data_IF_901184169888
#
_entry.id   IF_901184169888
#
_cell.length_a   1.000
_cell.length_b   1.000
_cell.length_c   1.000
_cell.angle_alpha   90.00
_cell.angle_beta   90.00
_cell.angle_gamma   90.00
#
_symmetry.space_group_name_H-M   'P 1'
#
loop_
_entity.id
_entity.type
_entity.pdbx_description
1 polymer ?
#
# COMPACT_ATOMS: atom_id res chain seq x y z
N UNK A 1 -62.62 48.87 -36.47
CA UNK A 1 -62.97 47.57 -35.81
C UNK A 1 -62.89 46.74 -36.96
N UNK A 2 -61.65 45.77 -36.83
CA UNK A 2 -61.49 45.05 -35.73
C UNK A 2 -60.21 44.30 -35.59
N UNK A 3 -59.23 43.67 -35.09
CA UNK A 3 -58.29 42.84 -34.97
C UNK A 3 -58.38 41.56 -35.86
N UNK A 4 -56.90 41.50 -35.76
CA UNK A 4 -56.43 40.23 -35.82
C UNK A 4 -54.82 40.16 -35.77
N UNK A 5 -54.38 39.54 -34.82
CA UNK A 5 -52.87 39.51 -34.26
C UNK A 5 -52.49 37.93 -34.07
N UNK A 6 -51.42 37.84 -35.41
CA UNK A 6 -50.43 36.78 -35.60
C UNK A 6 -49.32 36.43 -34.74
N UNK A 7 -49.81 35.28 -33.82
CA UNK A 7 -48.60 34.88 -33.19
C UNK A 7 -47.66 33.74 -33.70
N UNK A 8 -46.49 34.23 -32.90
CA UNK A 8 -45.13 33.33 -33.21
C UNK A 8 -44.94 31.98 -33.22
N UNK A 9 -43.94 31.29 -34.32
CA UNK A 9 -43.54 29.99 -33.65
C UNK A 9 -41.88 30.01 -34.07
N UNK A 10 -40.94 30.56 -33.37
CA UNK A 10 -39.74 30.48 -32.74
C UNK A 10 -39.40 28.92 -32.13
N UNK A 11 -39.48 28.20 -32.60
CA UNK A 11 -38.63 26.86 -32.33
C UNK A 11 -37.17 27.04 -31.75
N UNK A 12 -37.08 28.16 -30.31
CA UNK A 12 -35.34 27.23 -29.67
C UNK A 12 -35.62 25.90 -29.41
N UNK A 13 -34.87 25.06 -30.08
CA UNK A 13 -34.38 23.61 -29.51
C UNK A 13 -32.62 23.91 -28.39
N UNK A 14 -33.26 24.37 -27.11
CA UNK A 14 -32.33 24.31 -25.85
C UNK A 14 -31.81 22.55 -25.41
N UNK A 15 -30.40 22.13 -26.47
CA UNK A 15 -29.85 21.52 -26.34
C UNK A 15 -29.19 21.34 -25.07
N UNK A 16 -30.30 21.44 -24.25
CA UNK A 16 -29.48 21.24 -22.13
C UNK A 16 -28.30 19.76 -22.90
N UNK A 17 -27.09 20.04 -22.44
CA UNK A 17 -26.28 18.67 -22.41
C UNK A 17 -26.19 18.63 -21.29
N UNK A 18 -26.89 17.47 -20.98
CA UNK A 18 -26.86 16.89 -19.31
C UNK A 18 -25.36 16.32 -19.04
N UNK A 19 -24.65 17.34 -18.00
CA UNK A 19 -23.91 16.89 -17.51
C UNK A 19 -24.41 15.98 -16.85
N UNK A 20 -23.82 14.29 -17.31
CA UNK A 20 -24.01 13.20 -16.79
C UNK A 20 -22.92 13.80 -15.28
N UNK A 21 -23.73 14.06 -14.16
CA UNK A 21 -23.16 13.96 -13.37
C UNK A 21 -22.97 12.76 -12.03
N UNK A 22 -21.20 12.83 -12.49
CA UNK A 22 -20.54 11.32 -11.94
C UNK A 22 -21.36 10.75 -10.56
N UNK A 23 -21.69 9.70 -10.50
CA UNK A 23 -22.94 8.79 -9.91
C UNK A 23 -21.16 7.96 -9.15
N UNK A 24 -20.94 7.56 -7.73
CA UNK A 24 -20.19 6.91 -7.67
C UNK A 24 -20.88 5.21 -7.48
N UNK A 25 -20.16 4.36 -7.31
CA UNK A 25 -20.50 3.13 -6.86
C UNK A 25 -21.64 2.91 -5.49
N UNK A 26 -22.67 2.48 -5.54
CA UNK A 26 -23.32 2.36 -3.88
C UNK A 26 -22.45 1.43 -3.03
N UNK A 27 -23.27 1.17 -2.28
CA UNK A 27 -22.93 -0.06 -1.05
C UNK A 27 -23.27 -1.37 -1.38
N UNK A 28 -22.37 -2.15 -1.94
CA UNK A 28 -22.41 -3.32 -2.50
C UNK A 28 -21.69 -3.81 -3.58
N UNK A 29 -21.38 -2.34 -4.92
CA UNK A 29 -21.44 -2.26 -5.67
C UNK A 29 -19.83 -2.77 -6.03
N UNK A 30 -19.50 -2.94 -7.29
CA UNK A 30 -18.09 -2.87 -7.88
C UNK A 30 -17.31 -1.48 -7.62
N UNK A 31 -16.07 -1.02 -7.25
CA UNK A 31 -15.51 -0.55 -7.65
C UNK A 31 -15.28 -0.16 -8.87
N UNK A 32 -15.32 -1.01 -10.34
CA UNK A 32 -14.95 -0.94 -11.21
C UNK A 32 -16.22 -0.25 -11.89
N UNK A 33 -16.73 0.24 -11.41
CA UNK A 33 -18.23 0.54 -11.70
C UNK A 33 -19.45 -0.20 -12.88
N UNK A 34 -18.68 -1.63 -12.80
CA UNK A 34 -19.54 -2.72 -13.14
C UNK A 34 -21.07 -3.17 -13.00
N UNK A 35 -21.70 -2.88 -12.22
CA UNK A 35 -22.73 -2.99 -11.26
C UNK A 35 -23.18 -1.86 -11.09
N UNK A 36 -23.00 -0.35 -11.42
CA UNK A 36 -23.55 1.07 -11.10
C UNK A 36 -22.75 1.90 -11.08
N UNK A 37 -22.71 3.18 -11.21
CA UNK A 37 -21.75 4.02 -10.92
C UNK A 37 -21.45 4.69 -12.69
N UNK A 38 -20.31 5.83 -12.86
CA UNK A 38 -20.11 6.63 -13.39
C UNK A 38 -19.07 7.42 -13.51
N UNK A 39 -18.22 8.03 -13.97
CA UNK A 39 -17.40 8.76 -13.64
C UNK A 39 -15.84 8.31 -12.91
N UNK A 40 -15.38 9.36 -12.28
CA UNK A 40 -13.82 9.24 -11.86
C UNK A 40 -13.90 8.08 -10.30
N UNK A 41 -14.79 7.95 -10.06
CA UNK A 41 -14.92 6.95 -9.10
C UNK A 41 -14.79 5.62 -9.52
N UNK A 42 -14.88 5.62 -11.04
CA UNK A 42 -14.55 3.84 -11.47
C UNK A 42 -13.29 3.60 -11.58
N UNK A 43 -12.88 3.02 -10.77
CA UNK A 43 -11.36 2.13 -10.27
C UNK A 43 -11.45 0.88 -11.14
N UNK A 44 -11.12 0.70 -12.53
CA UNK A 44 -11.55 -0.18 -13.06
C UNK A 44 -10.52 -1.55 -12.89
N UNK A 45 -9.34 -1.09 -12.43
CA UNK A 45 -7.80 -2.26 -12.34
C UNK A 45 -7.95 -2.69 -10.74
N UNK A 46 -9.09 -1.64 -9.86
CA UNK A 46 -9.28 -2.35 -8.84
C UNK A 46 -11.01 -3.42 -8.69
N UNK A 47 -10.39 -4.23 -7.46
CA UNK A 47 -10.85 -5.45 -7.22
C UNK A 47 -11.73 -5.24 -5.81
N UNK A 48 -13.06 -5.60 -5.44
CA UNK A 48 -13.87 -5.49 -4.17
C UNK A 48 -15.00 -4.88 -4.84
N UNK A 49 -16.17 -4.67 -3.51
CA UNK A 49 -17.19 -3.86 -3.40
C UNK A 49 -16.81 -2.78 -2.56
N UNK A 50 -17.74 -1.53 -2.91
CA UNK A 50 -18.11 -0.50 -1.61
C UNK A 50 -18.78 -1.28 -0.57
N UNK A 51 -18.27 -0.84 0.54
CA UNK A 51 -18.62 -1.37 1.87
C UNK A 51 -19.99 -1.25 2.46
N UNK A 52 -21.03 -2.26 2.84
CA UNK A 52 -22.09 -2.09 2.86
C UNK A 52 -22.63 -1.40 4.00
N UNK A 53 -21.71 -1.59 5.53
CA UNK A 53 -22.37 -0.45 6.26
C UNK A 53 -21.55 -0.22 7.19
N UNK A 54 -21.70 1.28 7.39
CA UNK A 54 -20.96 2.26 8.43
C UNK A 54 -20.62 1.72 9.71
N UNK A 55 -22.42 1.61 10.69
CA UNK A 55 -22.04 1.42 11.94
C UNK A 55 -22.95 -0.19 11.88
N UNK A 56 -22.95 -0.82 13.02
CA UNK A 56 -23.29 -2.24 13.66
C UNK A 56 -24.83 -1.80 13.86
N UNK A 57 -25.55 -1.95 12.54
CA UNK A 57 -27.07 -1.95 12.72
C UNK A 57 -27.72 -2.93 13.58
N UNK A 58 -28.10 -3.06 14.72
CA UNK A 58 -28.72 -4.25 15.57
C UNK A 58 -28.27 -5.97 15.19
N UNK A 59 -27.07 -5.88 14.47
CA UNK A 59 -26.74 -6.89 13.65
C UNK A 59 -25.22 -6.87 13.64
N UNK A 60 -23.91 -7.71 14.38
CA UNK A 60 -22.69 -7.53 14.99
C UNK A 60 -21.75 -6.91 13.71
N UNK A 61 -21.75 -6.15 12.68
CA UNK A 61 -21.07 -5.92 11.65
C UNK A 61 -21.09 -4.99 11.05
N UNK A 62 -19.65 -4.06 10.65
CA UNK A 62 -19.32 -2.65 10.11
C UNK A 62 -18.35 -2.99 8.75
N UNK A 63 -18.79 -3.42 7.96
CA UNK A 63 -17.90 -3.45 7.06
C UNK A 63 -16.98 -2.62 6.66
N UNK A 64 -17.04 -1.09 6.69
CA UNK A 64 -16.34 -0.44 6.40
C UNK A 64 -15.17 0.15 6.84
N UNK A 65 -15.60 -0.24 8.79
CA UNK A 65 -14.53 0.49 9.34
C UNK A 65 -13.29 -1.13 9.61
N UNK A 66 -14.46 -2.35 9.36
CA UNK A 66 -13.70 -3.56 9.53
C UNK A 66 -12.22 -3.41 8.17
N UNK A 67 -12.83 -3.15 6.97
CA UNK A 67 -12.00 -3.04 5.75
C UNK A 67 -10.82 -2.15 5.98
N UNK A 68 -11.56 -0.90 6.55
CA UNK A 68 -10.11 0.16 7.03
C UNK A 68 -9.21 -0.42 7.97
N UNK A 69 -9.61 -0.88 9.13
CA UNK A 69 -8.75 -1.32 10.05
C UNK A 69 -8.09 -2.51 9.61
N UNK A 70 -8.35 -3.78 8.89
CA UNK A 70 -7.45 -4.63 8.14
C UNK A 70 -6.72 -4.29 6.95
N UNK A 71 -6.86 -3.06 6.19
CA UNK A 71 -6.00 -2.74 5.26
C UNK A 71 -4.92 -1.66 6.36
N UNK A 72 -5.07 -1.04 7.05
CA UNK A 72 -4.01 -0.26 7.84
C UNK A 72 -3.11 -1.37 8.46
N UNK A 73 -3.57 -2.43 8.90
CA UNK A 73 -3.25 -3.50 9.99
C UNK A 73 -1.79 -4.37 8.65
N UNK A 74 -2.66 -4.44 7.76
CA UNK A 74 -1.59 -5.12 6.55
C UNK A 74 -0.42 -4.44 6.21
N UNK A 75 -0.99 -3.06 5.39
CA UNK A 75 -0.13 -2.07 5.38
C UNK A 75 0.79 -1.64 6.65
N UNK A 76 0.71 -2.01 7.64
CA UNK A 76 1.82 -2.11 8.89
C UNK A 76 2.48 -3.56 9.11
N UNK A 77 1.61 -4.77 8.50
CA UNK A 77 2.92 -5.77 8.93
C UNK A 77 3.92 -6.09 7.76
N UNK A 78 3.47 -5.49 6.62
CA UNK A 78 4.73 -5.10 5.38
C UNK A 78 5.95 -4.45 5.97
N UNK A 79 5.44 -3.16 5.95
CA UNK A 79 6.44 -2.32 7.05
C UNK A 79 7.56 -3.20 7.67
N UNK A 80 6.49 -3.97 8.48
CA UNK A 80 7.55 -4.60 9.78
C UNK A 80 8.64 -5.43 9.23
N UNK A 81 8.11 -6.77 7.77
CA UNK A 81 8.54 -7.85 7.34
C UNK A 81 9.97 -7.30 6.45
N UNK A 82 9.80 -5.98 5.45
CA UNK A 82 10.90 -4.78 5.09
C UNK A 82 12.06 -4.74 6.09
N UNK A 83 11.57 -4.19 7.36
CA UNK A 83 12.67 -4.04 8.42
C UNK A 83 13.13 -5.30 9.28
N UNK A 84 12.59 -6.21 9.42
CA UNK A 84 13.09 -7.57 9.48
C UNK A 84 14.45 -7.96 8.13
N UNK A 85 14.05 -8.02 6.63
CA UNK A 85 15.59 -8.10 5.71
C UNK A 85 15.78 -7.29 5.86
N UNK A 86 15.58 -5.50 6.37
CA UNK A 86 16.71 -4.79 6.19
C UNK A 86 18.03 -5.15 7.36
N UNK A 87 17.35 -5.81 8.95
CA UNK A 87 18.19 -6.15 9.60
C UNK A 87 19.29 -7.35 9.13
N UNK A 88 18.50 -7.89 8.73
CA UNK A 88 19.04 -9.39 8.07
C UNK A 88 20.15 -8.89 7.52
N UNK A 89 19.70 -8.62 6.25
CA UNK A 89 21.05 -8.00 5.23
C UNK A 89 22.11 -7.19 5.94
N UNK A 90 21.47 -6.14 6.67
CA UNK A 90 22.72 -5.29 7.78
C UNK A 90 23.51 -6.62 7.98
N UNK A 91 23.33 -7.79 8.76
CA UNK A 91 23.83 -8.52 10.09
C UNK A 91 24.70 -9.26 9.01
N UNK A 92 23.98 -9.86 7.63
CA UNK A 92 25.24 -10.59 6.59
C UNK A 92 26.21 -9.52 6.26
N UNK A 93 26.00 -7.83 6.08
CA UNK A 93 27.26 -7.44 5.60
C UNK A 93 28.03 -6.87 7.01
N UNK A 94 27.69 -7.37 7.79
CA UNK A 94 28.77 -6.68 9.38
C UNK A 94 29.27 -8.71 9.60
N UNK A 95 28.98 -9.43 9.16
CA UNK A 95 29.71 -10.95 9.26
C UNK A 95 29.06 -11.61 10.23
N UNK A 96 27.96 -10.97 11.02
CA UNK A 96 27.19 -12.03 11.96
C UNK A 96 25.86 -12.09 11.32
N UNK A 97 24.95 -12.92 10.38
CA UNK A 97 24.05 -13.43 10.09
C UNK A 97 23.25 -13.58 11.54
N UNK A 98 22.17 -13.07 11.21
CA UNK A 98 21.01 -13.26 12.19
C UNK A 98 19.87 -13.93 11.29
N UNK A 99 18.96 -15.01 12.40
CA UNK A 99 17.76 -15.40 11.71
C UNK A 99 16.84 -14.73 11.88
N UNK A 100 15.87 -14.18 11.02
CA UNK A 100 14.70 -13.22 10.88
C UNK A 100 13.61 -13.95 11.33
N UNK A 101 13.40 -15.08 11.64
CA UNK A 101 12.08 -16.02 11.56
C UNK A 101 10.92 -15.13 12.92
N UNK A 102 12.35 -15.03 13.88
CA UNK A 102 11.53 -13.89 15.25
C UNK A 102 11.42 -12.68 14.84
N UNK A 103 11.69 -12.22 14.00
CA UNK A 103 11.04 -10.56 13.46
C UNK A 103 9.72 -10.97 12.57
N UNK A 104 9.55 -11.85 12.03
CA UNK A 104 8.72 -12.22 10.84
C UNK A 104 7.10 -12.82 11.52
N UNK A 105 7.72 -14.24 11.88
CA UNK A 105 6.57 -14.99 12.19
C UNK A 105 6.61 -15.99 14.05
N UNK A 106 7.82 -15.74 14.56
CA UNK A 106 7.86 -16.57 15.63
C UNK A 106 7.58 -15.69 17.26
N UNK A 107 8.39 -14.96 16.92
CA UNK A 107 8.21 -13.63 18.40
C UNK A 107 7.35 -13.26 18.39
N UNK A 108 6.72 -13.01 20.01
CA UNK A 108 5.30 -12.61 20.08
C UNK A 108 5.02 -10.95 19.84
N UNK A 109 5.93 -10.45 19.66
CA UNK A 109 5.85 -8.85 18.62
C UNK A 109 6.62 -8.77 17.31
N UNK A 110 6.71 -10.38 16.76
CA UNK A 110 6.70 -10.45 15.41
C UNK A 110 5.82 -9.71 14.45
N UNK A 111 5.66 -9.29 13.03
CA UNK A 111 5.23 -8.82 11.97
C UNK A 111 3.87 -9.73 11.94
N UNK A 112 4.02 -10.59 11.73
CA UNK A 112 2.43 -11.77 11.93
C UNK A 112 1.71 -11.84 13.38
N UNK A 113 2.57 -12.10 14.17
CA UNK A 113 1.84 -12.06 15.25
C UNK A 113 1.30 -10.61 15.81
N UNK A 114 1.30 -9.71 15.47
CA UNK A 114 0.93 -8.22 15.41
C UNK A 114 0.04 -8.08 14.70
N UNK A 115 -0.11 -8.30 13.62
CA UNK A 115 -1.55 -8.61 12.51
C UNK A 115 -1.89 -9.38 12.63
N UNK A 116 -2.18 -10.71 13.54
CA UNK A 116 -3.09 -11.40 14.31
C UNK A 116 -3.49 -10.59 15.37
N UNK A 117 -3.31 -9.93 16.03
CA UNK A 117 -3.53 -9.27 17.41
C UNK A 117 -4.41 -7.83 16.91
N UNK A 118 -3.67 -7.45 15.76
CA UNK A 118 -4.70 -6.45 14.77
C UNK A 118 -5.96 -7.09 13.85
N UNK A 119 -5.85 -8.16 13.68
CA UNK A 119 -7.10 -8.47 12.82
C UNK A 119 -8.14 -9.40 14.48
N UNK A 120 -7.76 -9.36 15.35
CA UNK A 120 -8.62 -10.22 16.44
C UNK A 120 -9.29 -9.00 16.93
N UNK A 121 -8.94 -7.55 17.31
CA UNK A 121 -9.06 -6.54 17.43
C UNK A 121 -10.66 -6.22 16.96
N UNK A 122 -10.55 -6.55 15.31
CA UNK A 122 -12.04 -6.06 14.37
C UNK A 122 -12.56 -6.95 14.10
N UNK A 123 -11.75 -8.12 14.30
CA UNK A 123 -12.80 -9.48 14.32
C UNK A 123 -14.41 -9.62 14.19
N UNK A 124 -15.03 -8.87 15.42
CA UNK A 124 -15.81 -8.95 15.63
C UNK A 124 -17.04 -7.59 15.12
N UNK A 125 -15.98 -6.82 14.24
CA UNK A 125 -16.62 -5.88 13.22
C UNK A 125 -16.94 -6.52 11.94
N UNK A 126 -16.27 -7.53 11.53
CA UNK A 126 -16.16 -7.98 10.36
C UNK A 126 -17.03 -9.17 9.93
N UNK A 127 -16.97 -9.21 8.27
CA UNK A 127 -17.61 -10.58 8.23
C UNK A 127 -17.09 -11.47 8.11
N UNK A 128 -17.57 -12.85 8.18
CA UNK A 128 -17.10 -14.04 8.02
C UNK A 128 -16.03 -13.91 6.92
N UNK A 129 -16.96 -13.19 5.73
CA UNK A 129 -15.55 -13.26 3.95
C UNK A 129 -14.78 -12.18 3.68
N UNK A 130 -14.91 -11.37 5.03
CA UNK A 130 -13.48 -10.21 4.88
C UNK A 130 -12.37 -11.05 5.89
N UNK A 131 -12.73 -11.70 7.30
CA UNK A 131 -11.94 -12.76 7.35
C UNK A 131 -11.48 -13.70 6.86
N UNK A 132 -11.91 -14.47 6.33
CA UNK A 132 -11.53 -15.16 5.54
C UNK A 132 -10.43 -14.72 4.17
N UNK A 133 -10.91 -13.74 3.57
CA UNK A 133 -10.06 -12.90 2.25
C UNK A 133 -8.59 -12.35 3.39
N UNK A 134 -8.77 -12.22 4.72
CA UNK A 134 -7.85 -11.28 5.12
C UNK A 134 -6.54 -12.72 5.56
N UNK A 135 -7.37 -13.80 5.89
CA UNK A 135 -6.32 -15.25 6.28
C UNK A 135 -5.83 -15.60 4.87
N UNK A 136 -6.37 -15.33 3.83
CA UNK A 136 -5.92 -16.25 2.71
C UNK A 136 -4.83 -15.01 2.37
N UNK A 137 -4.66 -13.54 2.41
CA UNK A 137 -4.17 -12.53 1.96
C UNK A 137 -2.80 -12.58 3.23
N UNK A 138 -2.92 -13.00 4.72
CA UNK A 138 -1.97 -13.11 5.04
C UNK A 138 -0.85 -14.18 5.08
N UNK A 139 -1.71 -15.36 4.74
CA UNK A 139 -0.99 -16.79 4.26
C UNK A 139 -0.30 -16.97 3.17
N UNK A 140 -0.40 -15.55 2.63
CA UNK A 140 0.21 -15.33 0.79
C UNK A 140 1.22 -14.35 1.06
N UNK A 141 0.88 -13.58 1.93
CA UNK A 141 2.32 -12.65 2.41
C UNK A 141 3.72 -13.26 3.17
N UNK A 142 2.99 -14.21 4.36
CA UNK A 142 4.08 -14.61 4.98
C UNK A 142 4.06 -15.64 4.90
N UNK A 143 3.86 -16.41 3.46
CA UNK A 143 4.78 -17.86 2.80
C UNK A 143 5.97 -17.40 2.75
N UNK A 144 7.04 -18.79 2.53
CA UNK A 144 8.13 -19.09 2.25
C UNK A 144 8.17 -18.77 1.13
N UNK A 145 10.11 -17.73 0.29
CA UNK A 145 10.06 -17.51 -1.05
C UNK A 145 10.06 -18.43 -2.21
N UNK A 146 9.19 -19.29 -2.00
CA UNK A 146 9.49 -20.44 -3.14
C UNK A 146 7.85 -19.74 -3.58
N UNK A 147 7.33 -19.05 -2.64
CA UNK A 147 5.81 -17.98 -3.24
C UNK A 147 6.30 -16.51 -3.96
N UNK A 148 6.21 -16.64 -5.07
CA UNK A 148 6.70 -15.32 -5.73
C UNK A 148 5.82 -13.65 -5.25
N UNK A 149 4.80 -14.07 -4.65
CA UNK A 149 3.78 -12.85 -3.92
C UNK A 149 3.96 -12.89 -2.56
N UNK A 150 4.87 -13.61 -1.94
CA UNK A 150 5.53 -13.98 -0.27
C UNK A 150 6.07 -12.62 -0.17
N UNK A 151 6.48 -11.78 0.59
CA UNK A 151 7.25 -10.43 1.35
C UNK A 151 8.36 -11.65 1.11
N UNK A 152 9.20 -12.48 1.48
CA UNK A 152 10.33 -13.13 1.58
C UNK A 152 10.69 -13.28 -0.11
N UNK A 153 9.93 -13.85 -0.75
CA UNK A 153 10.08 -14.00 -2.46
C UNK A 153 10.49 -12.08 -2.80
N UNK A 154 9.76 -11.46 -2.11
CA UNK A 154 9.79 -10.13 -2.91
C UNK A 154 10.99 -9.40 -2.10
N UNK A 155 11.92 -9.43 -1.19
CA UNK A 155 13.29 -9.32 -0.66
C UNK A 155 13.93 -9.04 -1.84
N UNK A 156 14.07 -10.50 -2.61
CA UNK A 156 15.18 -10.73 -3.51
C UNK A 156 14.82 -9.54 -4.71
N UNK A 157 13.82 -8.70 -4.79
CA UNK A 157 14.10 -7.83 -5.39
C UNK A 157 14.50 -6.22 -4.82
N UNK A 158 14.79 -6.23 -3.65
CA UNK A 158 15.36 -5.03 -3.14
C UNK A 158 16.64 -5.70 -3.23
N UNK A 159 17.21 -6.92 -2.25
CA UNK A 159 18.30 -7.35 -2.22
C UNK A 159 18.52 -8.03 -3.67
N UNK A 160 19.26 -7.30 -4.44
CA UNK A 160 19.65 -7.90 -5.94
C UNK A 160 21.09 -8.19 -6.22
N UNK A 161 21.88 -7.46 -5.48
CA UNK A 161 23.33 -6.98 -5.34
C UNK A 161 24.47 -7.94 -4.83
N UNK A 162 25.55 -8.43 -6.08
CA UNK A 162 26.33 -9.82 -5.47
C UNK A 162 25.79 -11.11 -5.34
N UNK A 163 26.28 -11.86 -4.13
CA UNK A 163 26.38 -13.43 -4.27
C UNK A 163 25.91 -14.07 -2.72
N UNK A 164 26.22 -12.95 -1.89
CA UNK A 164 26.07 -13.85 -0.60
C UNK A 164 24.50 -13.26 -0.29
N UNK A 165 24.32 -14.62 0.13
CA UNK A 165 22.59 -14.69 0.49
C UNK A 165 22.18 -13.40 1.57
N UNK A 166 20.92 -12.76 1.94
CA UNK A 166 20.87 -12.44 3.00
C UNK A 166 20.52 -12.71 4.07
N UNK A 167 19.82 -14.17 3.73
CA UNK A 167 19.70 -15.47 4.56
C UNK A 167 20.37 -16.37 4.25
N UNK A 168 21.28 -16.81 4.81
CA UNK A 168 22.04 -17.95 4.47
C UNK A 168 21.27 -19.33 5.11
N UNK A 169 21.12 -20.50 4.65
CA UNK A 169 20.80 -21.62 4.57
C UNK A 169 21.02 -21.96 6.51
N UNK A 170 21.77 -21.79 7.31
CA UNK A 170 21.82 -21.86 8.44
C UNK A 170 21.42 -20.53 9.72
N UNK A 171 20.92 -20.16 9.28
CA UNK A 171 20.21 -18.54 9.76
C UNK A 171 18.32 -18.29 9.73
N UNK A 172 17.87 -19.48 8.72
CA UNK A 172 16.65 -19.43 8.53
C UNK A 172 16.04 -20.12 7.05
N UNK A 173 17.37 -19.38 5.88
CA UNK A 173 17.34 -20.09 4.84
C UNK A 173 15.97 -19.92 3.21
N UNK A 174 15.19 -19.12 4.26
CA UNK A 174 13.67 -19.17 3.58
C UNK A 174 12.88 -17.70 3.16
N UNK A 175 14.06 -16.34 3.19
CA UNK A 175 14.02 -15.60 2.58
C UNK A 175 14.83 -15.15 1.06
N UNK A 176 14.58 -14.64 0.35
CA UNK A 176 15.13 -14.56 -1.22
C UNK A 176 15.80 -12.95 -0.83
N UNK A 177 16.98 -13.01 -1.89
CA UNK A 177 17.95 -12.17 -2.08
C UNK A 177 19.51 -12.13 -1.87
N UNK A 178 20.56 -11.19 -2.31
CA UNK A 178 21.62 -11.20 -2.41
C UNK A 178 22.51 -9.78 -1.93
N UNK A 179 23.57 -9.77 -1.03
CA UNK A 179 24.52 -8.61 -1.30
C UNK A 179 25.61 -9.33 -1.59
N UNK A 180 26.33 -7.71 -1.83
CA UNK A 180 27.99 -7.55 -2.13
C UNK A 180 28.38 -7.40 -0.97
N UNK A 181 29.33 -8.82 0.04
CA UNK A 181 29.91 -8.65 1.27
C UNK A 181 31.33 -8.35 0.65
N UNK A 182 32.09 -8.33 -0.30
CA UNK A 182 33.38 -8.47 -0.51
C UNK A 182 33.65 -6.75 -1.30
N UNK A 183 32.54 -5.75 -1.62
CA UNK A 183 33.02 -4.69 -1.73
C UNK A 183 33.26 -3.45 -1.37
N UNK A 184 34.19 -3.00 -1.56
CA UNK A 184 34.38 -1.83 -0.85
C UNK A 184 33.48 -1.07 -0.11
N UNK A 185 32.82 -0.75 -0.79
CA UNK A 185 31.36 0.64 -0.08
C UNK A 185 30.12 -0.94 0.25
N UNK A 186 30.33 -2.06 0.31
CA UNK A 186 29.35 -2.92 0.79
C UNK A 186 28.33 -2.18 1.89
N UNK A 187 28.56 -1.45 2.54
CA UNK A 187 27.88 -0.35 3.50
C UNK A 187 26.67 0.53 3.28
N UNK A 188 27.26 0.88 1.88
CA UNK A 188 26.62 2.14 1.25
C UNK A 188 25.83 1.25 0.40
N UNK A 189 25.91 0.07 -0.18
CA UNK A 189 25.11 -0.63 -1.07
C UNK A 189 24.03 -1.20 -0.49
N UNK A 190 23.53 -1.69 0.59
CA UNK A 190 23.07 -2.13 1.42
C UNK A 190 21.62 -1.30 2.26
N UNK A 191 22.80 -0.37 2.71
CA UNK A 191 21.77 0.84 2.83
C UNK A 191 21.11 1.55 1.87
N UNK A 192 21.42 1.72 0.35
CA UNK A 192 20.39 1.60 -0.79
C UNK A 192 19.40 0.94 -0.75
N UNK A 193 19.31 -0.36 -0.64
CA UNK A 193 18.61 -1.22 -0.77
C UNK A 193 18.05 -1.10 0.49
N UNK A 194 18.32 -1.08 1.95
CA UNK A 194 17.09 -1.04 2.91
C UNK A 194 16.08 0.51 2.48
N UNK A 195 16.98 1.77 2.09
CA UNK A 195 16.35 3.09 1.69
C UNK A 195 15.18 2.25 0.56
N UNK A 196 15.59 1.56 -0.47
CA UNK A 196 14.57 1.33 -1.42
C UNK A 196 13.31 0.55 -0.89
N UNK A 197 13.66 -0.37 -0.15
CA UNK A 197 12.85 -1.38 0.82
C UNK A 197 11.81 -0.46 1.48
N UNK A 198 12.55 0.58 2.49
CA UNK A 198 11.46 1.47 3.22
C UNK A 198 10.59 1.97 2.30
N UNK A 199 11.05 2.77 1.48
CA UNK A 199 10.32 3.26 0.50
C UNK A 199 9.44 2.69 -0.15
N UNK A 200 9.44 1.75 -0.54
CA UNK A 200 8.42 0.72 -1.03
C UNK A 200 7.39 0.30 0.06
N UNK A 201 7.99 0.44 1.19
CA UNK A 201 6.65 -0.26 2.00
C UNK A 201 5.80 0.80 2.68
N UNK A 202 6.36 2.04 2.12
CA UNK A 202 5.73 3.30 2.24
C UNK A 202 4.68 3.64 0.83
N UNK A 203 5.26 3.44 -0.13
CA UNK A 203 4.21 3.84 -1.15
C UNK A 203 3.08 2.31 -1.36
N UNK A 204 2.94 0.74 -0.58
CA UNK A 204 2.02 0.28 -0.53
C UNK A 204 1.19 0.66 0.31
N UNK A 205 1.43 1.39 1.68
CA UNK A 205 0.39 1.98 3.18
C UNK A 205 0.17 3.30 2.66
N UNK A 206 0.65 3.73 1.31
CA UNK A 206 0.13 4.75 0.87
C UNK A 206 -1.12 4.80 -0.41
N UNK A 207 -0.44 3.54 -0.89
CA UNK A 207 -2.08 2.61 -1.82
C UNK A 207 -3.18 2.29 -1.09
N UNK A 208 -3.05 1.19 -0.37
CA UNK A 208 -3.59 1.30 0.43
C UNK A 208 -4.65 1.94 1.28
N UNK A 209 -4.24 3.36 1.77
CA UNK A 209 -4.44 4.80 2.23
C UNK A 209 -5.68 5.43 1.06
N UNK A 210 -5.18 5.06 -0.29
CA UNK A 210 -6.40 5.93 -1.17
C UNK A 210 -7.52 4.84 -1.26
N UNK A 211 -7.16 3.65 -1.53
CA UNK A 211 -8.21 2.23 -1.46
C UNK A 211 -8.89 2.41 -0.68
N UNK A 212 -8.48 2.96 0.54
CA UNK A 212 -9.70 3.39 1.43
C UNK A 212 -10.22 4.59 1.98
N UNK A 213 -9.29 5.80 1.51
CA UNK A 213 -10.30 6.94 0.97
C UNK A 213 -11.20 6.37 -0.55
N UNK A 214 -11.48 5.82 -1.45
CA UNK A 214 -12.08 4.90 -2.70
C UNK A 214 -13.25 4.71 -1.85
N UNK A 215 -13.03 3.70 -1.09
CA UNK A 215 -14.20 2.79 0.17
C UNK A 215 -15.06 3.76 0.41
N UNK A 216 -14.18 4.89 1.15
CA UNK A 216 -14.78 5.42 2.15
C UNK A 216 -15.54 7.00 1.43
N UNK A 217 -15.23 7.15 0.22
CA UNK A 217 -16.06 8.29 -0.08
C UNK A 217 -17.29 7.59 -1.46
N UNK A 218 -16.86 6.61 -2.19
CA UNK A 218 -18.26 5.91 -2.80
C UNK A 218 -18.61 5.12 -1.61
N UNK A 219 -19.02 4.79 -0.21
CA UNK A 219 -19.78 4.14 0.55
C UNK A 219 -20.95 5.97 1.02
N UNK A 220 -20.08 7.09 1.29
CA UNK A 220 -20.78 8.14 1.83
C UNK A 220 -21.09 8.94 0.17
N UNK A 221 -21.40 8.03 -1.31
CA UNK A 221 -21.91 8.68 -1.98
C UNK A 221 -20.46 10.50 -2.69
N UNK A 222 -19.59 10.38 -2.52
CA UNK A 222 -18.77 11.10 -3.20
C UNK A 222 -17.66 10.40 -4.04
N UNK A 223 -17.65 11.58 -4.77
CA UNK A 223 -16.70 10.95 -5.98
C UNK A 223 -15.20 11.26 -5.52
N UNK A 224 -14.09 10.28 -5.42
CA UNK A 224 -12.92 10.07 -5.53
C UNK A 224 -12.14 9.31 -6.64
N UNK A 225 -11.10 10.46 -7.30
CA UNK A 225 -9.93 10.00 -7.89
C UNK A 225 -8.88 9.55 -7.41
N UNK A 226 -9.35 8.04 -7.29
CA UNK A 226 -8.25 6.95 -6.91
C UNK A 226 -7.05 7.12 -7.49
N UNK A 227 -6.62 7.31 -9.20
CA UNK A 227 -5.27 7.54 -9.62
C UNK A 227 -4.83 8.47 -9.26
N UNK A 228 -5.01 9.56 -9.08
CA UNK A 228 -5.07 11.12 -8.67
C UNK A 228 -4.22 10.51 -7.06
N UNK A 229 -4.44 10.05 -6.15
CA UNK A 229 -4.21 9.52 -5.49
C UNK A 229 -3.23 8.27 -5.56
N UNK A 230 -2.66 7.55 -6.38
CA UNK A 230 -1.75 6.35 -6.26
C UNK A 230 -1.18 7.05 -7.52
N UNK A 231 -1.27 7.52 -9.03
CA UNK A 231 -0.50 7.75 -9.77
C UNK A 231 0.51 8.76 -10.04
N UNK A 232 -0.99 9.80 -10.65
CA UNK A 232 -0.34 11.00 -10.65
C UNK A 232 -1.57 12.27 -10.37
N UNK A 233 -0.68 13.04 -9.38
CA UNK A 233 -1.54 14.01 -8.63
C UNK A 233 -0.65 15.52 -9.61
N UNK A 234 -1.27 15.62 -10.66
CA UNK A 234 -0.49 16.86 -11.54
C UNK A 234 -0.74 18.07 -11.02
N UNK A 235 -1.21 18.45 -9.97
CA UNK A 235 -1.26 19.54 -9.38
C UNK A 235 -1.04 19.76 -8.02
N UNK A 236 -0.54 19.10 -7.09
CA UNK A 236 0.11 18.70 -5.97
C UNK A 236 1.31 17.90 -6.11
N UNK A 237 1.27 17.46 -6.57
CA UNK A 237 2.96 16.51 -6.74
C UNK A 237 2.54 15.47 -6.00
N UNK A 238 1.95 14.95 -5.28
CA UNK A 238 1.58 14.86 -3.75
C UNK A 238 0.79 13.01 -4.13
N UNK A 239 0.93 12.30 -5.26
CA UNK A 239 0.54 10.81 -5.26
C UNK A 239 1.13 9.88 -4.83
N UNK A 240 0.84 8.84 -4.24
CA UNK A 240 1.52 7.78 -4.08
C UNK A 240 3.05 7.50 -4.61
N UNK A 241 2.70 6.76 -5.86
CA UNK A 241 3.76 7.27 -6.94
C UNK A 241 4.51 8.40 -7.03
N UNK A 242 4.52 9.34 -7.30
CA UNK A 242 5.07 10.60 -7.13
C UNK A 242 5.92 10.42 -6.13
N UNK A 243 5.52 10.45 -4.66
CA UNK A 243 6.27 10.78 -3.78
C UNK A 243 7.55 9.37 -3.45
N UNK A 244 7.11 8.21 -4.18
CA UNK A 244 8.17 7.03 -4.13
C UNK A 244 9.14 7.57 -4.89
N UNK A 245 8.65 8.52 -5.94
CA UNK A 245 10.05 8.25 -7.30
C UNK A 245 10.72 9.58 -6.82
N UNK A 246 9.63 10.73 -5.91
CA UNK A 246 11.14 11.68 -5.37
C UNK A 246 11.77 11.62 -4.10
N UNK A 247 11.35 10.43 -3.54
CA UNK A 247 12.68 9.39 -2.59
C UNK A 247 13.43 9.09 -3.34
N UNK A 248 13.37 8.07 -4.48
CA UNK A 248 14.42 7.50 -4.84
C UNK A 248 15.29 8.68 -6.21
N UNK A 249 14.75 9.74 -5.88
CA UNK A 249 15.56 10.64 -7.06
C UNK A 249 16.79 11.36 -6.28
N UNK A 250 16.53 11.58 -4.74
CA UNK A 250 17.65 11.32 -3.66
C UNK A 250 18.64 10.72 -4.02
N UNK A 251 19.61 11.29 -4.44
CA UNK A 251 21.55 10.56 -3.71
C UNK A 251 21.10 10.38 -2.24
N UNK A 252 21.39 9.21 -1.64
CA UNK A 252 21.83 8.60 -0.24
C UNK A 252 22.31 9.50 0.36
N UNK A 253 21.25 10.54 1.52
CA UNK A 253 22.26 11.50 1.92
C UNK A 253 23.86 10.85 2.99
N UNK A 254 24.35 11.08 2.69
CA UNK A 254 25.88 11.47 3.30
C UNK A 254 25.42 12.11 4.29
N UNK A 255 25.08 11.47 5.56
CA UNK A 255 24.53 12.49 6.36
C UNK A 255 25.85 13.29 6.87
N UNK A 256 25.79 14.71 7.03
CA UNK A 256 27.15 15.72 7.50
C UNK A 256 27.77 15.16 8.68
N UNK A 257 28.69 14.66 8.38
CA UNK A 257 29.67 14.01 9.86
C UNK A 257 30.26 15.48 9.84
N UNK A 258 29.25 16.10 10.94
CA UNK A 258 29.24 17.53 11.64
C UNK A 258 31.30 16.96 11.87
N UNK A 259 32.15 17.99 11.95
CA UNK A 259 33.44 17.43 12.61
C UNK A 259 33.06 18.03 13.87
N UNK A 260 33.29 16.76 14.53
CA UNK A 260 32.66 17.14 16.48
C UNK A 260 33.85 18.20 17.09
N UNK A 261 33.34 19.09 17.22
CA UNK A 261 34.15 19.95 18.10
C UNK A 261 34.86 19.20 19.73
N UNK A 262 35.98 19.33 19.78
CA UNK A 262 37.01 18.57 20.63
C UNK A 262 36.60 18.80 22.23
N UNK A 263 36.87 18.18 22.57
CA UNK A 263 36.51 18.01 24.61
C UNK A 263 36.75 18.89 24.81
N UNK A 264 36.00 19.49 26.26
CA UNK A 264 36.29 20.07 27.17
C UNK A 264 35.42 19.92 28.84
N UNK A 265 35.75 18.79 29.03
CA UNK A 265 35.32 19.26 30.71
C UNK A 265 33.91 18.81 31.71
N UNK A 266 33.36 18.68 32.24
CA UNK A 266 32.92 18.85 33.08
C UNK A 266 31.08 18.77 33.74
N UNK A 267 30.73 17.93 34.43
CA UNK A 267 28.99 17.90 34.50
C UNK A 267 28.28 18.71 35.08
N UNK A 268 26.96 18.23 35.54
CA UNK A 268 25.75 18.59 36.46
C UNK A 268 24.80 19.56 36.03
N UNK A 269 23.81 19.10 35.05
CA UNK A 269 22.43 19.40 36.07
C UNK A 269 21.40 18.44 35.25
N UNK A 270 20.81 17.94 36.25
CA UNK A 270 19.48 17.73 36.77
C UNK A 270 18.19 18.53 35.94
N UNK A 271 17.45 18.25 34.79
CA UNK A 271 16.04 18.60 34.54
C UNK A 271 14.71 18.19 34.08
N UNK A 272 14.25 17.44 34.78
CA UNK A 272 13.07 16.74 34.37
C UNK A 272 12.00 17.82 33.62
N UNK A 273 11.39 17.87 32.44
CA UNK A 273 9.90 18.06 32.30
C UNK A 273 9.09 17.23 31.95
N UNK A 274 8.23 16.97 32.97
CA UNK A 274 6.64 17.31 33.46
C UNK A 274 5.59 17.10 31.81
N UNK A 275 4.28 16.41 32.34
CA UNK A 275 3.43 16.24 31.87
C UNK A 275 2.71 17.43 31.18
N UNK A 276 1.72 17.60 30.24
CA UNK A 276 0.57 18.34 29.91
C UNK A 276 -0.37 17.46 29.28
N UNK A 277 -1.20 16.72 30.13
CA UNK A 277 -2.49 16.45 29.60
C UNK A 277 -3.39 17.96 29.06
N UNK A 278 -3.98 17.60 27.89
CA UNK A 278 -5.04 18.42 27.74
C UNK A 278 -6.60 17.83 26.87
N UNK A 279 -7.26 17.88 27.81
CA UNK A 279 -8.75 17.22 27.64
C UNK A 279 -9.46 18.32 26.21
N UNK A 280 -9.95 17.99 25.09
CA UNK A 280 -11.30 18.30 25.10
C UNK A 280 -12.71 17.38 24.74
N UNK A 281 -13.42 17.53 25.79
CA UNK A 281 -14.60 17.06 25.08
C UNK A 281 -15.15 17.86 23.75
N UNK A 282 -16.21 17.23 23.51
CA UNK A 282 -17.34 18.46 22.72
C UNK A 282 -18.64 17.01 21.68
N UNK A 283 -19.64 17.52 21.99
CA UNK A 283 -20.95 17.56 22.24
C UNK A 283 -21.46 15.93 21.22
N UNK A 284 -22.36 15.24 21.26
CA UNK A 284 -23.49 14.25 20.90
C UNK A 284 -24.52 15.64 20.16
N UNK A 285 -25.29 15.61 19.11
CA UNK A 285 -26.16 15.36 19.12
C UNK A 285 -27.37 14.61 18.07
N UNK A 286 -28.64 14.27 18.64
CA UNK A 286 -29.26 12.94 18.03
C UNK A 286 -30.36 13.81 16.47
N UNK A 287 -30.68 13.04 15.23
CA UNK A 287 -31.47 12.73 15.38
C UNK A 287 -32.27 12.25 14.04
N UNK A 288 -33.10 10.75 13.75
CA UNK A 288 -33.34 10.66 12.61
C UNK A 288 -34.47 11.28 11.91
N UNK A 289 -35.34 9.88 11.01
CA UNK A 289 -34.88 8.63 9.77
C UNK A 289 -35.26 8.61 8.38
N UNK A 290 -34.96 7.68 8.03
CA UNK A 290 -35.66 6.64 6.71
C UNK A 290 -35.27 5.66 6.52
N UNK A 291 -35.96 4.62 6.13
CA UNK A 291 -35.38 3.33 5.67
C UNK A 291 -35.61 3.37 4.18
N UNK A 292 -34.76 2.63 3.50
CA UNK A 292 -35.14 1.43 2.14
C UNK A 292 -33.96 0.32 2.65
N UNK A 293 -34.49 -0.73 2.78
CA UNK A 293 -33.24 -1.94 2.90
C UNK A 293 -33.96 -2.69 0.98
N UNK A 294 -32.11 -2.63 0.67
CA UNK A 294 -32.32 -3.38 -0.62
C UNK A 294 -31.26 -4.38 -0.21
N UNK A 295 -31.43 -5.31 -0.06
CA UNK A 295 -30.67 -6.86 0.18
C UNK A 295 -30.08 -7.01 -1.16
N UNK A 296 -29.11 -6.49 -0.96
CA UNK A 296 -28.04 -6.58 -2.21
C UNK A 296 -26.87 -7.75 -1.82
N UNK A 297 -27.25 -8.88 -2.02
CA UNK A 297 -26.10 -10.05 -1.86
C UNK A 297 -24.95 -9.98 -2.92
N UNK A 298 -23.62 -9.68 -3.17
CA UNK A 298 -22.85 -9.79 -3.79
C UNK A 298 -22.51 -11.82 -3.32
N UNK A 299 -22.89 -12.64 -3.96
CA UNK A 299 -22.26 -14.04 -4.26
C UNK A 299 -20.80 -13.74 -4.96
N UNK A 300 -19.66 -14.07 -4.34
CA UNK A 300 -18.37 -14.38 -5.54
C UNK A 300 -19.06 -15.43 -6.25
N UNK A 301 -19.56 -15.53 -7.44
CA UNK A 301 -19.63 -16.76 -7.94
C UNK A 301 -17.86 -17.66 -7.90
N UNK A 302 -17.81 -18.28 -7.40
CA UNK A 302 -16.41 -19.26 -7.37
C UNK A 302 -17.00 -20.61 -7.55
N UNK A 303 -17.65 -20.44 -9.00
CA UNK A 303 -17.69 -22.09 -9.75
C UNK A 303 -16.65 -22.68 -9.53
N UNK A 304 -16.29 -23.69 -9.05
CA UNK A 304 -15.13 -24.61 -8.99
C UNK A 304 -16.06 -25.90 -9.94
N UNK A 305 -15.98 -25.81 -11.32
CA UNK A 305 -16.41 -26.71 -12.13
C UNK A 305 -15.08 -27.82 -12.52
N UNK A 306 -14.93 -28.95 -12.24
CA UNK A 306 -14.09 -29.67 -13.21
C UNK A 306 -14.49 -30.23 -14.33
N UNK A 307 -12.55 -29.74 -15.01
CA UNK A 307 -13.09 -29.76 -16.28
C UNK A 307 -13.58 -31.32 -17.11
N UNK A 308 -13.43 -31.55 -18.72
CA UNK A 308 -12.21 -31.14 -19.38
C UNK A 308 -12.56 -30.59 -20.91
N UNK A 309 -10.91 -30.60 -21.13
CA UNK A 309 -10.58 -30.23 -22.40
C UNK A 309 -10.43 -28.72 -23.51
N UNK A 310 -8.91 -28.73 -23.85
CA UNK A 310 -8.51 -27.52 -24.16
C UNK A 310 -8.72 -27.03 -25.53
N UNK A 311 -8.82 -25.60 -25.68
CA UNK A 311 -9.41 -24.85 -26.62
C UNK A 311 -8.98 -22.89 -25.93
N UNK A 312 -7.48 -22.78 -26.83
CA UNK A 312 -7.24 -21.55 -26.67
C UNK A 312 -8.49 -20.48 -26.05
N UNK A 313 -8.62 -20.03 -24.85
CA UNK A 313 -8.97 -18.71 -24.68
C UNK A 313 -7.91 -18.19 -23.87
N UNK A 314 -7.52 -16.88 -24.90
CA UNK A 314 -6.77 -15.69 -24.26
C UNK A 314 -6.95 -15.27 -22.85
N UNK A 315 -6.49 -14.95 -22.68
CA UNK A 315 -6.51 -14.83 -20.71
C UNK A 315 -7.23 -12.71 -21.24
N UNK A 316 -7.80 -12.95 -20.05
CA UNK A 316 -9.12 -11.80 -19.49
C UNK A 316 -7.72 -10.69 -19.35
N UNK A 317 -8.06 -9.05 -20.16
CA UNK A 317 -7.22 -8.13 -20.11
C UNK A 317 -7.13 -7.47 -18.73
N UNK A 318 -7.98 -7.89 -17.78
CA UNK A 318 -7.86 -7.10 -16.62
C UNK A 318 -7.03 -7.91 -15.82
N UNK A 319 -6.00 -9.23 -16.26
CA UNK A 319 -5.05 -9.68 -15.47
C UNK A 319 -3.76 -8.42 -15.68
N UNK A 320 -4.00 -8.39 -16.88
CA UNK A 320 -2.52 -7.49 -17.80
C UNK A 320 -2.45 -6.07 -16.92
N UNK A 321 -2.98 -5.72 -15.79
CA UNK A 321 -2.76 -4.31 -15.32
C UNK A 321 -1.77 -4.55 -14.03
N UNK A 322 -2.18 -5.41 -13.07
CA UNK A 322 -1.29 -5.57 -11.73
C UNK A 322 -0.54 -6.26 -12.23
N UNK A 323 -0.22 -6.80 -13.50
CA UNK A 323 1.13 -7.56 -13.64
C UNK A 323 1.63 -6.16 -14.46
N UNK A 324 1.54 -5.62 -15.18
CA UNK A 324 1.93 -4.19 -15.82
C UNK A 324 2.69 -3.44 -14.60
N UNK A 325 1.82 -3.15 -14.06
CA UNK A 325 2.39 -2.08 -12.66
C UNK A 325 3.31 -2.83 -11.85
N UNK A 326 2.76 -4.32 -11.56
CA UNK A 326 3.93 -5.06 -10.40
C UNK A 326 5.69 -4.96 -11.98
N UNK A 327 5.17 -5.42 -12.92
CA UNK A 327 6.28 -5.25 -14.56
C UNK A 327 6.93 -3.85 -13.95
N UNK A 328 5.97 -2.96 -14.27
CA UNK A 328 7.09 -1.49 -14.55
C UNK A 328 8.07 -0.96 -12.84
N UNK A 329 6.72 -1.52 -11.90
CA UNK A 329 7.62 -1.84 -10.74
C UNK A 329 9.06 -2.25 -10.38
N UNK A 330 9.00 -3.55 -10.77
CA UNK A 330 9.94 -4.78 -11.20
C UNK A 330 11.26 -4.03 -12.26
N UNK A 331 10.44 -3.42 -13.20
CA UNK A 331 11.74 -2.91 -14.19
C UNK A 331 12.09 -1.85 -13.53
N UNK A 332 11.29 -0.99 -12.57
CA UNK A 332 11.86 -0.27 -12.36
C UNK A 332 12.83 -0.30 -11.48
N UNK A 333 12.58 -1.11 -10.45
CA UNK A 333 13.73 -1.62 -9.38
C UNK A 333 15.19 -2.35 -10.19
N UNK A 334 14.52 -2.90 -11.03
CA UNK A 334 16.17 -3.70 -11.46
C UNK A 334 16.38 -2.66 -12.34
N UNK A 335 16.29 -1.82 -13.09
CA UNK A 335 17.18 -0.68 -13.13
C UNK A 335 17.53 0.40 -12.25
N UNK A 336 16.87 0.66 -11.34
CA UNK A 336 17.59 1.12 -10.08
C UNK A 336 19.11 0.05 -9.21
N UNK A 337 18.53 -1.27 -9.09
CA UNK A 337 19.56 -2.08 -8.87
C UNK A 337 20.62 -2.01 -9.49
N UNK A 338 20.46 -1.78 -11.13
CA UNK A 338 21.56 -1.55 -11.90
C UNK A 338 22.18 -0.30 -12.10
N UNK A 339 21.40 0.68 -11.53
CA UNK A 339 21.90 1.79 -11.98
C UNK A 339 22.53 2.65 -10.10
N UNK A 340 22.23 2.14 -9.57
CA UNK A 340 22.51 2.42 -7.99
C UNK A 340 23.78 2.03 -7.41
N UNK A 341 23.94 0.58 -8.18
CA UNK A 341 25.38 0.77 -7.88
C UNK A 341 26.36 1.28 -9.29
N UNK A 342 26.12 1.82 -10.32
CA UNK A 342 26.86 2.34 -10.71
C UNK A 342 27.62 4.20 -10.10
N UNK A 343 26.51 4.56 -10.00
CA UNK A 343 26.09 5.58 -9.36
C UNK A 343 27.33 5.91 -7.79
N UNK A 344 26.97 4.84 -6.71
CA UNK A 344 27.82 4.79 -5.64
C UNK A 344 28.74 4.37 -5.87
N UNK A 345 29.71 3.29 -6.82
CA UNK A 345 30.52 3.37 -7.20
C UNK A 345 31.61 4.98 -7.89
N UNK A 346 30.64 5.45 -8.69
CA UNK A 346 31.20 6.85 -9.20
C UNK A 346 31.74 7.76 -7.95
N UNK A 347 30.73 7.97 -7.16
CA UNK A 347 30.94 8.67 -5.88
C UNK A 347 32.10 8.04 -4.98
N UNK A 348 32.52 6.51 -4.76
CA UNK A 348 33.74 6.07 -4.29
C UNK A 348 35.05 6.38 -4.68
N UNK A 349 35.05 6.59 -6.42
CA UNK A 349 35.96 6.65 -6.69
C UNK A 349 36.64 8.16 -6.88
N UNK A 350 35.80 8.75 -6.55
CA UNK A 350 36.14 10.28 -6.63
C UNK A 350 36.53 10.84 -4.89
N UNK A 351 36.02 10.03 -4.21
CA UNK A 351 36.82 10.20 -3.04
C UNK A 351 38.22 9.51 -2.55
N UNK A 352 38.69 8.82 -3.70
CA UNK A 352 40.37 8.39 -3.44
C UNK A 352 40.98 9.18 -4.72
N UNK A 353 40.43 9.72 -4.89
CA UNK A 353 41.20 10.61 -6.04
C UNK A 353 41.50 12.22 -5.71
N UNK A 354 40.82 12.21 -4.72
CA UNK A 354 41.45 13.70 -3.90
C UNK A 354 41.33 13.41 -1.84
N UNK A 355 42.39 12.93 -2.17
CA UNK A 355 42.57 13.25 -0.04
C UNK A 355 42.67 13.91 0.52
#
# INVERSE_FOLDING_TARGET
MTRLVGLALGSMLVLTSAVALAAPPGPGQRFDCSQGGSGVSCASDDTGCVPQSKDVPAGNVSTLKCGDALGKAFGGAIRAVIKCHAKMADSVVKGAPVDDEACETTDPKSAMNKLDAAILKVSALCTSTQLTLAAAQESTLFASKSNPLSLDAQAGLVYCDGSTSIDPAGAGGDDAGTVDTLAADKSDRVKCADTTGSELGKLVATVIKCHIKLADSDFGGKDFDENLCEENDPVKGKSALQKYNAAGAQPPRARDEHPGPGGGGQPDRLSVPRDHDDHHHEHNHHDLPRRLLLRGRCAVDLQLHDGPRLGHLRPPRRRRHAELLLARVRRSLLRRCQRGCAAAVEGARLRELHP
#
